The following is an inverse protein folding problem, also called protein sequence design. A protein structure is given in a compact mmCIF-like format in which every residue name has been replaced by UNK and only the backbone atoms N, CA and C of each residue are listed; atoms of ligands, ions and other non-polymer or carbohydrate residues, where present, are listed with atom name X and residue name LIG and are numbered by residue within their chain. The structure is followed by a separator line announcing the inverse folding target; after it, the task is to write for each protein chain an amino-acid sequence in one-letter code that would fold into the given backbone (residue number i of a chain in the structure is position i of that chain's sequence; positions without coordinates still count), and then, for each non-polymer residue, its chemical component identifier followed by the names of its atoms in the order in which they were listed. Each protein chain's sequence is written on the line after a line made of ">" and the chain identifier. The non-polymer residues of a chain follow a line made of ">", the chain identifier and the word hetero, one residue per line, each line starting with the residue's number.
data_IF_077469880798
#
_entry.id   IF_077469880798
#
_cell.length_a   1.000
_cell.length_b   1.000
_cell.length_c   1.000
_cell.angle_alpha   90.00
_cell.angle_beta   90.00
_cell.angle_gamma   90.00
#
_symmetry.space_group_name_H-M   'P 1'
#
loop_
_entity.id
_entity.type
_entity.pdbx_description
1 polymer ?
#
# COMPACT_ATOMS: atom_id res chain seq x y z
N UNK A 1 -16.79 -5.89 -13.25
CA UNK A 1 -15.70 -5.62 -12.31
C UNK A 1 -14.66 -4.89 -13.09
N UNK A 2 -13.99 -4.28 -12.88
CA UNK A 2 -12.91 -3.53 -13.24
C UNK A 2 -11.24 -4.45 -12.85
N UNK A 3 -10.42 -4.62 -13.88
CA UNK A 3 -9.07 -4.88 -13.59
C UNK A 3 -8.73 -3.34 -12.66
N UNK A 4 -7.92 -3.91 -11.82
CA UNK A 4 -7.12 -2.44 -11.35
C UNK A 4 -5.45 -2.61 -11.85
N UNK A 5 -5.37 -1.11 -12.77
CA UNK A 5 -3.81 -1.89 -13.22
C UNK A 5 -3.14 -0.82 -12.88
N UNK A 6 -2.30 -1.66 -11.60
CA UNK A 6 -1.02 -0.78 -11.25
C UNK A 6 -0.17 -0.96 -11.53
N UNK A 7 0.75 0.07 -11.77
CA UNK A 7 2.72 -0.25 -11.94
C UNK A 7 3.41 0.62 -10.35
N UNK A 8 4.13 0.09 -10.05
CA UNK A 8 4.88 0.41 -9.00
C UNK A 8 6.22 0.48 -9.15
N UNK A 9 6.94 1.64 -8.66
CA UNK A 9 8.46 1.90 -8.82
C UNK A 9 9.18 2.05 -7.29
N UNK A 10 10.28 2.04 -7.07
CA UNK A 10 11.42 2.29 -6.47
C UNK A 10 11.20 3.84 -6.35
N UNK A 11 11.75 5.24 -5.44
CA UNK A 11 12.09 6.61 -5.93
C UNK A 11 13.35 6.56 -5.69
N UNK A 12 13.76 6.89 -6.45
CA UNK A 12 15.42 7.48 -6.30
C UNK A 12 15.63 9.13 -6.39
N UNK A 13 14.81 9.95 -6.42
CA UNK A 13 15.14 11.33 -5.96
C UNK A 13 13.87 12.14 -4.93
N UNK A 14 13.57 13.53 -4.88
CA UNK A 14 12.98 13.91 -3.95
C UNK A 14 12.29 14.95 -4.87
N UNK A 15 11.97 15.27 -6.03
CA UNK A 15 11.21 15.57 -7.13
C UNK A 15 10.11 15.30 -7.23
N UNK A 16 9.69 14.39 -6.64
CA UNK A 16 7.62 14.45 -6.07
C UNK A 16 7.55 15.16 -4.50
N UNK A 17 8.19 15.87 -4.07
CA UNK A 17 7.96 16.47 -2.73
C UNK A 17 6.97 17.98 -3.32
N UNK A 18 7.39 18.37 -4.36
CA UNK A 18 6.94 19.76 -4.86
C UNK A 18 5.63 19.68 -5.64
N UNK A 19 4.66 17.95 -5.98
CA UNK A 19 3.64 17.76 -6.26
C UNK A 19 2.71 17.10 -5.49
N UNK A 20 3.05 17.41 -4.40
CA UNK A 20 2.26 16.84 -3.16
C UNK A 20 0.72 17.77 -2.94
N UNK A 21 -0.27 17.12 -3.77
CA UNK A 21 -1.09 17.43 -3.36
C UNK A 21 -2.19 17.17 -2.09
N UNK A 22 -2.10 15.78 -1.86
CA UNK A 22 -2.63 15.80 -0.19
C UNK A 22 -1.58 14.76 0.74
N UNK A 23 -1.51 14.56 1.90
CA UNK A 23 -1.19 13.39 3.00
C UNK A 23 -1.67 12.78 3.59
N UNK A 24 -2.01 11.94 3.63
CA UNK A 24 -2.52 10.71 4.78
C UNK A 24 -1.75 9.72 5.73
N UNK A 25 -1.70 9.80 6.80
CA UNK A 25 -0.75 8.72 8.05
C UNK A 25 -1.46 7.70 7.86
N UNK A 26 -1.38 6.63 7.70
CA UNK A 26 -1.47 5.12 7.28
C UNK A 26 -0.99 3.99 8.11
N UNK A 27 -1.41 3.26 9.11
CA UNK A 27 -1.08 2.00 9.81
C UNK A 27 -1.99 1.09 9.67
N UNK A 28 -1.37 0.20 8.77
CA UNK A 28 -2.28 -1.53 8.33
C UNK A 28 -1.49 -2.49 8.79
N UNK A 29 -2.11 -3.51 9.37
CA UNK A 29 -1.90 -4.74 9.98
C UNK A 29 -2.50 -5.53 9.64
N UNK A 30 -2.18 -7.08 9.22
CA UNK A 30 -2.42 -7.99 8.85
C UNK A 30 -2.60 -9.25 10.17
N UNK A 31 -4.26 -9.35 10.03
CA UNK A 31 -4.59 -10.97 11.12
C UNK A 31 -4.90 -11.95 10.87
N UNK A 32 -4.51 -12.40 9.49
CA UNK A 32 -4.51 -13.80 8.95
C UNK A 32 -2.89 -13.95 8.88
N UNK A 33 -2.29 -15.06 9.43
CA UNK A 33 -0.89 -15.29 8.92
C UNK A 33 -0.99 -17.05 8.83
N UNK A 34 -0.38 -16.82 7.40
CA UNK A 34 -0.35 -18.51 7.12
C UNK A 34 -1.51 -19.42 6.26
N UNK A 35 -2.68 -18.36 6.29
CA UNK A 35 -4.23 -19.05 5.81
C UNK A 35 -4.58 -19.05 4.37
N UNK A 36 -4.49 -20.29 3.80
CA UNK A 36 -4.66 -20.19 2.64
C UNK A 36 -6.06 -19.55 1.68
N UNK A 37 -5.96 -18.39 0.85
CA UNK A 37 -6.73 -17.92 0.54
C UNK A 37 -7.62 -17.11 0.81
N UNK A 38 -7.39 -16.44 2.00
CA UNK A 38 -7.99 -15.02 3.07
C UNK A 38 -6.76 -14.17 3.04
N UNK A 39 -6.99 -13.35 3.26
CA UNK A 39 -6.27 -11.90 3.93
C UNK A 39 -7.04 -11.22 4.79
N UNK A 40 -6.95 -10.67 5.92
CA UNK A 40 -7.68 -9.66 6.31
C UNK A 40 -6.58 -8.88 6.95
N UNK A 41 -7.17 -7.11 6.41
CA UNK A 41 -6.09 -6.45 6.96
C UNK A 41 -7.23 -5.40 7.41
N UNK A 42 -6.74 -5.26 9.13
CA UNK A 42 -7.04 -3.64 9.52
C UNK A 42 -6.21 -2.33 9.38
N UNK A 43 -6.53 -1.46 8.93
CA UNK A 43 -6.24 0.17 8.16
C UNK A 43 -6.14 0.91 9.29
N UNK A 44 -5.58 1.94 9.80
CA UNK A 44 -6.35 3.44 10.58
C UNK A 44 -5.54 4.61 9.25
N UNK A 45 -6.39 5.67 9.02
CA UNK A 45 -6.27 6.73 8.39
C UNK A 45 -6.30 7.99 9.34
N UNK A 46 -4.99 8.22 9.50
CA UNK A 46 -4.97 9.98 9.99
C UNK A 46 -5.11 9.51 12.01
N UNK A 47 -5.28 8.47 12.12
CA UNK A 47 -5.67 7.67 13.86
C UNK A 47 -7.11 7.93 13.92
N UNK A 48 -7.85 8.58 13.40
CA UNK A 48 -9.13 8.67 13.09
C UNK A 48 -10.49 8.54 12.25
N UNK A 49 -10.00 7.58 11.44
CA UNK A 49 -10.88 6.74 10.31
C UNK A 49 -10.64 4.99 10.93
N UNK A 50 -11.22 3.88 10.85
CA UNK A 50 -10.86 2.49 11.01
C UNK A 50 -11.59 2.10 9.84
N UNK A 51 -10.83 1.11 9.14
CA UNK A 51 -11.64 0.05 8.33
C UNK A 51 -10.70 -1.14 8.14
N UNK A 52 -11.29 -2.26 8.08
CA UNK A 52 -11.69 -3.64 8.02
C UNK A 52 -11.37 -3.81 6.68
N UNK A 53 -10.50 -4.43 5.97
CA UNK A 53 -10.54 -4.64 4.82
C UNK A 53 -10.23 -6.80 4.62
N UNK A 54 -11.00 -7.35 3.87
CA UNK A 54 -10.80 -8.61 3.93
C UNK A 54 -10.87 -8.98 2.11
N UNK A 55 -9.97 -9.16 2.11
CA UNK A 55 -9.45 -10.19 0.52
C UNK A 55 -9.15 -11.50 0.26
N UNK A 56 -10.64 -12.15 -0.56
CA UNK A 56 -10.56 -13.39 -0.91
C UNK A 56 -9.27 -14.12 -1.96
N UNK A 57 -8.37 -15.56 -1.61
CA UNK A 57 -7.71 -15.25 -2.89
C UNK A 57 -8.93 -16.92 -3.76
N UNK A 58 -9.11 -16.51 -4.55
CA UNK A 58 -10.30 -16.38 -5.75
C UNK A 58 -8.82 -17.14 -7.19
N UNK A 59 -9.26 -17.77 -7.59
CA UNK A 59 -8.12 -18.01 -8.71
C UNK A 59 -7.38 -16.18 -9.18
N UNK A 60 -6.36 -16.55 -9.71
CA UNK A 60 -5.91 -15.23 -10.45
C UNK A 60 -6.36 -14.28 -11.56
N UNK A 61 -7.51 -14.43 -11.67
CA UNK A 61 -8.41 -13.57 -12.67
C UNK A 61 -9.62 -13.12 -11.69
N UNK A 62 -9.37 -12.84 -10.60
CA UNK A 62 -10.79 -12.42 -9.61
C UNK A 62 -10.35 -12.86 -8.19
N UNK A 63 -9.84 -11.93 -7.36
CA UNK A 63 -10.12 -11.81 -6.04
C UNK A 63 -11.72 -10.96 -5.80
N UNK A 64 -12.35 -11.62 -4.57
CA UNK A 64 -13.29 -10.56 -3.72
C UNK A 64 -12.84 -9.32 -2.77
N UNK A 65 -13.04 -8.77 -2.83
CA UNK A 65 -12.48 -7.69 -1.91
C UNK A 65 -13.92 -7.17 -1.34
N UNK A 66 -13.47 -7.12 0.01
CA UNK A 66 -14.66 -6.10 1.60
C UNK A 66 -14.06 -5.47 2.15
N UNK A 67 -14.47 -4.31 1.87
CA UNK A 67 -14.00 -3.13 3.05
C UNK A 67 -15.32 -2.81 3.60
N UNK A 68 -15.07 -2.57 5.20
CA UNK A 68 -15.65 -2.15 5.80
C UNK A 68 -15.09 -0.95 6.66
N UNK A 69 -16.14 0.03 7.13
CA UNK A 69 -15.42 1.60 8.54
C UNK A 69 -15.84 0.65 9.38
N UNK A 70 -15.06 1.35 10.41
CA UNK A 70 -15.07 0.32 11.93
C UNK A 70 -14.53 1.47 13.05
N UNK A 71 -14.99 1.87 13.90
CA UNK A 71 -14.77 2.25 15.27
C UNK A 71 -13.05 2.33 15.20
N UNK A 72 -12.64 3.86 15.40
CA UNK A 72 -11.16 4.35 15.34
C UNK A 72 -10.71 3.27 17.20
N UNK A 73 -11.50 3.07 17.50
CA UNK A 73 -11.09 2.04 19.06
C UNK A 73 -10.89 0.78 18.56
N UNK A 74 -11.82 -0.39 18.17
CA UNK A 74 -11.97 -1.07 16.91
C UNK A 74 -10.84 -1.38 16.49
N UNK A 75 -10.20 -0.80 15.78
CA UNK A 75 -9.60 -0.21 14.80
C UNK A 75 -7.69 -0.22 15.32
N UNK A 76 -7.63 0.49 16.43
CA UNK A 76 -6.57 0.34 17.34
C UNK A 76 -6.41 -1.34 18.22
N UNK A 77 -7.03 -1.38 18.57
CA UNK A 77 -7.36 -2.91 19.29
C UNK A 77 -7.14 -4.10 18.32
N UNK A 78 -7.58 -3.86 16.95
CA UNK A 78 -6.99 -4.97 16.46
C UNK A 78 -5.90 -4.75 15.62
N UNK A 79 -5.12 -3.52 15.04
CA UNK A 79 -3.77 -3.43 15.08
C UNK A 79 -3.53 -4.12 15.90
N UNK A 80 -3.37 -3.64 17.28
CA UNK A 80 -2.11 -4.80 18.08
C UNK A 80 -2.31 -5.83 18.27
N UNK A 81 -3.51 -6.79 18.04
CA UNK A 81 -3.32 -8.20 17.29
C UNK A 81 -2.90 -8.61 16.31
N UNK A 82 -2.03 -7.88 15.25
CA UNK A 82 -1.23 -8.15 14.38
C UNK A 82 0.12 -8.90 14.87
N UNK A 83 0.45 -8.65 15.74
CA UNK A 83 1.51 -9.11 16.76
C UNK A 83 3.31 -9.06 15.56
N UNK A 84 3.20 -7.80 14.81
CA UNK A 84 4.27 -7.05 14.23
C UNK A 84 4.30 -7.48 13.13
N UNK A 85 3.10 -8.15 12.22
CA UNK A 85 2.81 -7.97 11.28
C UNK A 85 1.92 -6.37 10.74
N UNK A 86 2.92 -5.87 10.47
CA UNK A 86 2.55 -4.12 10.18
C UNK A 86 3.05 -3.50 9.46
N UNK A 87 3.15 -2.35 8.83
CA UNK A 87 3.49 -1.18 8.46
C UNK A 87 2.67 0.11 8.82
N UNK A 88 3.83 1.15 9.29
CA UNK A 88 4.11 2.49 9.42
C UNK A 88 4.07 3.58 7.85
N UNK A 89 3.42 4.45 7.35
CA UNK A 89 4.09 4.83 6.63
C UNK A 89 3.16 6.36 6.15
N UNK A 90 3.75 7.54 5.34
CA UNK A 90 2.69 8.85 4.60
C UNK A 90 2.31 8.68 3.65
N UNK A 91 1.13 8.22 3.08
CA UNK A 91 0.53 8.36 1.65
C UNK A 91 0.54 9.71 1.18
N UNK A 92 1.07 10.20 0.55
CA UNK A 92 1.58 11.15 -0.83
C UNK A 92 0.64 11.22 -1.51
N UNK A 93 -0.42 12.04 -2.05
CA UNK A 93 -1.15 12.04 -3.23
C UNK A 93 -0.34 12.97 -4.37
N UNK A 94 -0.41 12.73 -5.29
CA UNK A 94 0.59 13.74 -6.04
C UNK A 94 -0.50 14.36 -7.21
N UNK A 95 -0.06 15.35 -7.66
CA UNK A 95 -1.04 16.64 -8.64
C UNK A 95 -0.02 15.97 -10.08
N UNK A 96 0.16 14.89 -10.78
CA UNK A 96 0.93 14.59 -11.91
C UNK A 96 -0.17 13.69 -12.83
N UNK A 97 -0.05 14.21 -14.12
CA UNK A 97 -0.92 13.34 -15.34
C UNK A 97 -0.34 11.65 -15.44
N UNK A 98 -1.14 11.27 -16.41
CA UNK A 98 -1.24 9.97 -16.58
C UNK A 98 -2.09 8.23 -15.57
N UNK A 99 -2.10 9.49 -14.38
CA UNK A 99 -2.81 8.32 -13.35
C UNK A 99 -3.01 9.01 -12.32
N UNK A 100 -4.14 8.33 -11.60
CA UNK A 100 -3.84 8.37 -9.71
C UNK A 100 -2.56 8.18 -9.40
N UNK A 101 -1.68 9.20 -9.21
CA UNK A 101 -0.08 8.94 -8.56
C UNK A 101 -0.32 9.15 -7.20
N UNK A 102 0.35 8.10 -6.12
CA UNK A 102 0.87 7.78 -4.85
C UNK A 102 2.25 7.91 -4.54
N UNK A 103 2.73 8.25 -3.12
CA UNK A 103 4.10 8.09 -3.10
C UNK A 103 3.73 7.58 -1.81
N UNK A 104 4.14 6.63 -1.25
CA UNK A 104 4.05 6.22 0.24
C UNK A 104 5.83 6.14 0.75
N UNK A 105 5.65 7.22 1.74
CA UNK A 105 7.13 7.35 2.66
C UNK A 105 6.77 6.66 3.94
N UNK A 106 7.76 5.29 3.62
CA UNK A 106 7.45 3.84 4.92
C UNK A 106 8.39 4.75 6.27
N UNK A 107 7.92 4.24 7.28
CA UNK A 107 8.02 5.01 8.83
C UNK A 107 9.09 3.50 9.36
N UNK A 108 9.74 3.50 10.36
CA UNK A 108 10.47 2.90 11.23
C UNK A 108 11.36 1.76 11.06
N UNK A 109 10.95 0.72 10.54
CA UNK A 109 11.71 -0.64 10.51
C UNK A 109 11.57 -0.63 8.82
N UNK A 110 10.87 0.48 8.27
CA UNK A 110 11.14 0.74 6.53
C UNK A 110 11.71 2.04 6.34
N UNK A 111 12.03 2.88 7.34
CA UNK A 111 12.91 3.62 7.25
C UNK A 111 13.37 4.37 6.37
N UNK A 112 12.92 5.22 5.29
CA UNK A 112 13.73 5.27 3.66
C UNK A 112 13.33 4.69 2.62
N UNK A 113 13.07 3.60 2.78
CA UNK A 113 11.56 3.14 2.04
C UNK A 113 10.78 3.91 1.17
N UNK A 114 11.06 4.41 -0.01
CA UNK A 114 9.72 5.51 -0.64
C UNK A 114 9.55 4.42 -2.17
N UNK A 115 7.94 4.06 -2.11
CA UNK A 115 7.65 3.49 -3.30
C UNK A 115 6.83 4.31 -4.05
N UNK A 116 6.66 4.82 -5.10
CA UNK A 116 5.70 4.92 -6.39
C UNK A 116 4.78 3.90 -6.51
N UNK A 117 3.46 4.26 -6.31
CA UNK A 117 2.29 3.51 -6.95
C UNK A 117 1.48 4.37 -7.84
N UNK A 118 0.84 4.06 -9.30
CA UNK A 118 0.10 5.01 -10.02
C UNK A 118 -0.61 3.61 -10.86
N UNK A 119 -2.29 3.65 -10.45
CA UNK A 119 -3.35 3.42 -11.29
C UNK A 119 -3.64 4.08 -12.69
N UNK A 120 -4.07 3.11 -13.17
CA UNK A 120 -3.87 3.59 -14.74
C UNK A 120 -5.47 3.18 -15.34
N UNK A 121 -6.22 3.98 -16.07
CA UNK A 121 -7.24 3.47 -16.90
C UNK A 121 -7.45 2.43 -17.83
N UNK A 122 -6.20 1.87 -18.38
CA UNK A 122 -5.46 1.05 -19.29
C UNK A 122 -4.05 0.16 -19.31
N UNK A 123 -3.84 -0.57 -19.78
CA UNK A 123 -2.90 -1.26 -19.63
C UNK A 123 -1.56 -1.32 -21.15
N UNK A 124 -2.42 -0.45 -21.33
CA UNK A 124 -1.65 0.30 -22.74
C UNK A 124 -1.62 1.83 -22.53
N UNK A 125 -1.92 2.52 -21.54
CA UNK A 125 -1.59 3.95 -21.45
C UNK A 125 0.13 4.21 -21.51
N UNK A 126 -0.13 5.52 -22.11
CA UNK A 126 1.57 6.18 -22.40
C UNK A 126 1.72 6.65 -21.25
N UNK A 127 2.42 6.30 -20.45
CA UNK A 127 3.02 7.23 -18.91
C UNK A 127 4.66 7.54 -19.16
N UNK A 128 4.80 9.33 -18.81
CA UNK A 128 5.57 9.60 -18.87
C UNK A 128 6.55 9.27 -17.45
N UNK A 129 7.53 8.99 -17.35
CA UNK A 129 8.37 8.28 -16.24
C UNK A 129 9.02 9.58 -15.79
N UNK A 130 8.07 10.61 -14.58
CA UNK A 130 9.28 11.40 -13.95
C UNK A 130 10.64 10.88 -13.46
N UNK A 131 12.08 11.90 -13.54
CA UNK A 131 13.33 11.40 -13.37
C UNK A 131 13.66 11.17 -12.09
N UNK A 132 12.14 11.39 -11.36
CA UNK A 132 12.51 10.76 -9.33
C UNK A 132 12.41 9.40 -9.47
N UNK A 133 11.60 8.78 -10.43
CA UNK A 133 11.51 7.25 -10.43
C UNK A 133 12.49 6.33 -9.86
N UNK A 134 12.99 5.45 -9.23
CA UNK A 134 13.92 4.05 -9.82
C UNK A 134 13.42 3.29 -10.30
N UNK A 135 13.44 1.84 -10.12
CA UNK A 135 13.79 0.47 -10.83
C UNK A 135 12.00 0.51 -10.52
N UNK A 136 11.21 -0.07 -11.58
CA UNK A 136 9.84 -0.75 -12.14
C UNK A 136 10.02 -1.79 -11.32
N UNK A 137 8.90 -1.88 -10.24
CA UNK A 137 8.87 -3.20 -9.13
C UNK A 137 7.57 -3.83 -9.43
N UNK A 138 6.93 -3.25 -10.31
CA UNK A 138 5.74 -3.80 -10.60
C UNK A 138 5.43 -5.55 -10.38
N UNK A 139 4.89 -6.18 -9.80
CA UNK A 139 4.19 -7.86 -9.98
C UNK A 139 5.37 -8.43 -8.65
N UNK A 140 6.48 -7.26 -8.68
CA UNK A 140 7.51 -7.97 -7.61
C UNK A 140 6.85 -8.50 -6.36
N UNK A 141 6.91 -9.64 -5.59
CA UNK A 141 6.42 -9.80 -4.77
C UNK A 141 6.67 -9.55 -3.32
N UNK A 142 8.38 -8.81 -3.50
CA UNK A 142 8.90 -8.01 -1.95
C UNK A 142 8.17 -7.02 -1.51
N UNK A 143 7.96 -6.05 -2.57
CA UNK A 143 7.74 -4.60 -2.57
C UNK A 143 5.82 -4.84 -1.98
N UNK A 144 5.43 -5.90 -2.20
CA UNK A 144 3.91 -5.89 -1.46
C UNK A 144 3.36 -5.53 0.04
N UNK A 145 2.71 -4.60 0.50
CA UNK A 145 2.28 -4.32 1.58
C UNK A 145 2.22 -5.55 2.77
N UNK A 146 1.74 -6.47 2.19
CA UNK A 146 1.58 -7.36 3.08
C UNK A 146 2.95 -8.16 3.23
N UNK A 147 3.79 -8.58 2.38
CA UNK A 147 5.14 -8.59 2.50
C UNK A 147 6.33 -8.13 3.56
N UNK A 148 5.69 -6.68 2.97
CA UNK A 148 6.41 -5.73 3.66
C UNK A 148 6.23 -6.01 5.21
N UNK A 149 5.05 -6.02 5.57
CA UNK A 149 4.03 -6.26 6.88
C UNK A 149 4.61 -7.50 7.48
N UNK A 150 5.16 -8.44 6.81
CA UNK A 150 5.44 -9.82 7.31
C UNK A 150 6.90 -10.16 7.63
N UNK A 151 7.68 -9.24 7.13
CA UNK A 151 9.57 -8.67 7.27
C UNK A 151 9.57 -8.92 9.00
N UNK A 152 9.78 -10.38 9.60
CA UNK A 152 10.23 -10.16 10.96
C UNK A 152 11.57 -10.88 10.99
N UNK A 153 12.58 -9.67 11.44
CA UNK A 153 13.95 -10.05 11.53
C UNK A 153 15.04 -10.24 10.60
N UNK A 154 14.84 -9.50 9.02
CA UNK A 154 15.69 -9.65 7.96
C UNK A 154 15.50 -8.57 7.43
N UNK A 155 16.80 -7.69 6.88
CA UNK A 155 17.00 -6.54 6.33
C UNK A 155 16.08 -7.36 4.83
N UNK A 156 16.14 -6.46 3.57
CA UNK A 156 15.67 -6.62 2.08
C UNK A 156 17.19 -6.52 1.53
#
# INVERSE_FOLDING_TARGET
>A
MAIEIERKFLVAGDGWRGLVRSSEALRQGYLTTGGKGVTVRVRTVDDARGFITIKSGGSALARAEFEYEVPIADARQLLALSRGAQIDKTRHNLDLGGGDWVVDEFHGRHEGLWIAEVELESPTGKLDLPAWLGDEVTGDPQYYNSSLAMLVGGEI
#
